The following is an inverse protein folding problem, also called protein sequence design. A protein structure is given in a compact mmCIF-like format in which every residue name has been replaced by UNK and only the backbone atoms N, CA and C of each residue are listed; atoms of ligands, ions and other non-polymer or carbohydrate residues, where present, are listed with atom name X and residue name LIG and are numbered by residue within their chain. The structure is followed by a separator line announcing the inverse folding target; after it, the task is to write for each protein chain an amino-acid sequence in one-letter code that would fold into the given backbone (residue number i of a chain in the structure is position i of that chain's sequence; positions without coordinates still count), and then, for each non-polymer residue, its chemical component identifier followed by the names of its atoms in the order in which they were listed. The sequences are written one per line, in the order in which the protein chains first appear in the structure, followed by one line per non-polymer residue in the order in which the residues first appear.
data_IF_685113073223
#
_entry.id   IF_685113073223
#
_cell.length_a   1.000
_cell.length_b   1.000
_cell.length_c   1.000
_cell.angle_alpha   90.00
_cell.angle_beta   90.00
_cell.angle_gamma   90.00
#
_symmetry.space_group_name_H-M   'P 1'
#
loop_
_entity.id
_entity.type
_entity.pdbx_description
1 polymer ?
#
# COMPACT_ATOMS: atom_id res chain seq x y z
N UNK A 1 -3.15 0.05 21.93
CA UNK A 1 -4.30 -0.34 21.18
C UNK A 1 -4.40 -1.91 20.82
N UNK A 2 -5.83 -2.54 21.06
CA UNK A 2 -5.86 -3.75 20.53
C UNK A 2 -5.75 -4.30 19.24
N UNK A 3 -5.22 -4.98 18.50
CA UNK A 3 -5.12 -5.44 17.52
C UNK A 3 -6.60 -6.17 17.04
N UNK A 4 -7.33 -6.88 17.73
CA UNK A 4 -8.40 -7.55 17.30
C UNK A 4 -9.58 -6.31 17.09
N UNK A 5 -9.43 -5.15 17.35
CA UNK A 5 -9.97 -4.22 16.78
C UNK A 5 -9.93 -3.65 15.56
N UNK A 6 -8.74 -4.37 14.87
CA UNK A 6 -8.47 -3.83 13.33
C UNK A 6 -8.92 -4.76 12.78
N UNK A 7 -9.75 -4.09 11.92
CA UNK A 7 -10.61 -4.78 10.66
C UNK A 7 -10.12 -3.74 9.71
N UNK A 8 -9.97 -4.90 8.35
CA UNK A 8 -9.48 -4.53 7.08
C UNK A 8 -10.71 -4.90 5.89
N UNK A 9 -11.24 -4.20 4.76
CA UNK A 9 -12.67 -4.51 4.39
C UNK A 9 -11.86 -3.94 3.11
N UNK A 10 -12.56 -4.18 1.96
CA UNK A 10 -12.11 -3.75 0.50
C UNK A 10 -13.24 -2.30 0.23
N UNK A 11 -12.15 -1.25 -0.15
CA UNK A 11 -12.89 -0.16 -0.93
C UNK A 11 -14.11 -0.34 -1.72
N UNK A 12 -14.63 0.50 -1.53
CA UNK A 12 -16.21 0.50 -3.07
C UNK A 12 -16.77 2.14 -2.63
N UNK A 13 -17.33 2.36 -3.03
CA UNK A 13 -18.11 3.54 -3.65
C UNK A 13 -18.84 3.60 -2.39
N UNK A 14 -19.35 2.79 -1.03
CA UNK A 14 -19.96 3.24 0.35
C UNK A 14 -18.97 3.71 1.20
N UNK A 15 -17.98 2.75 1.22
CA UNK A 15 -16.61 3.18 2.26
C UNK A 15 -15.42 4.11 1.64
N UNK A 16 -15.13 4.21 0.77
CA UNK A 16 -14.45 5.33 -0.07
C UNK A 16 -14.53 6.77 0.26
N UNK A 17 -16.04 7.03 0.40
CA UNK A 17 -16.15 8.56 1.05
C UNK A 17 -15.63 8.82 2.59
N UNK A 18 -15.04 8.05 3.30
CA UNK A 18 -14.61 7.79 4.88
C UNK A 18 -13.02 7.91 4.32
N UNK A 19 -12.30 7.49 3.74
CA UNK A 19 -10.93 7.83 3.49
C UNK A 19 -10.51 9.35 2.88
N UNK A 20 -11.41 10.20 2.90
CA UNK A 20 -11.22 11.66 2.73
C UNK A 20 -10.87 12.26 3.96
N UNK A 21 -11.31 11.02 5.43
CA UNK A 21 -11.65 12.27 6.62
C UNK A 21 -10.18 11.47 7.45
N UNK A 22 -8.99 10.83 7.10
CA UNK A 22 -7.88 10.22 7.19
C UNK A 22 -6.80 11.78 7.18
N UNK A 23 -6.13 11.58 9.00
CA UNK A 23 -5.64 13.19 8.76
C UNK A 23 -4.35 11.93 8.12
N UNK A 24 -3.11 13.12 7.32
CA UNK A 24 -2.29 13.10 6.52
C UNK A 24 -1.32 14.03 6.63
N UNK A 25 -1.22 15.49 6.54
CA UNK A 25 -1.04 15.99 6.83
C UNK A 25 0.35 16.99 6.83
N UNK A 26 0.88 16.03 7.64
CA UNK A 26 1.84 15.70 7.91
C UNK A 26 3.11 14.66 7.07
N UNK A 27 2.33 14.13 5.92
CA UNK A 27 3.21 13.41 4.97
C UNK A 27 3.63 14.85 3.79
N UNK A 28 4.51 14.36 2.90
CA UNK A 28 4.46 15.41 1.96
C UNK A 28 3.53 14.89 0.86
N UNK A 29 3.17 15.34 0.02
CA UNK A 29 2.53 15.07 -1.30
C UNK A 29 3.69 14.40 -2.17
N UNK A 30 4.68 14.96 -2.01
CA UNK A 30 5.76 13.93 -3.19
C UNK A 30 6.02 12.32 -2.59
N UNK A 31 5.27 11.92 -1.41
CA UNK A 31 5.26 10.45 -0.57
C UNK A 31 4.43 9.65 -1.13
N UNK A 32 3.29 10.11 -1.25
CA UNK A 32 2.11 9.53 -1.36
C UNK A 32 1.20 9.95 -2.43
N UNK A 33 0.85 9.38 -3.42
CA UNK A 33 -0.62 9.53 -4.05
C UNK A 33 -1.95 10.02 -3.49
N UNK A 34 -2.25 11.15 -4.02
CA UNK A 34 -3.60 11.79 -3.70
C UNK A 34 -4.73 11.15 -3.65
N UNK A 35 -5.40 11.49 -2.81
CA UNK A 35 -7.15 9.82 -2.42
C UNK A 35 -7.54 9.65 -4.10
N UNK A 36 -7.86 10.28 -4.60
CA UNK A 36 -8.46 10.92 -6.22
C UNK A 36 -7.37 9.81 -6.29
N UNK A 37 -6.24 9.75 -7.49
CA UNK A 37 -5.17 8.91 -7.82
C UNK A 37 -5.56 7.51 -7.31
N UNK A 38 -5.90 7.14 -5.67
CA UNK A 38 -6.00 5.95 -5.04
C UNK A 38 -6.94 5.75 -5.87
N UNK A 39 -8.46 6.26 -6.19
CA UNK A 39 -9.74 5.74 -6.65
C UNK A 39 -9.77 5.59 -7.42
N UNK A 40 -8.74 6.19 -8.43
CA UNK A 40 -8.92 6.04 -9.78
C UNK A 40 -8.43 4.56 -10.29
N UNK A 41 -6.71 4.54 -9.78
CA UNK A 41 -6.28 2.73 -9.16
C UNK A 41 -7.17 2.13 -9.28
N UNK A 42 -7.86 1.90 -7.70
CA UNK A 42 -8.95 0.77 -7.68
C UNK A 42 -10.20 1.11 -8.65
N UNK A 43 -10.76 1.88 -9.13
CA UNK A 43 -11.83 1.72 -10.20
C UNK A 43 -11.18 0.83 -11.37
N UNK A 44 -9.59 1.38 -11.85
CA UNK A 44 -9.44 0.45 -12.88
C UNK A 44 -8.94 -1.11 -12.46
N UNK A 45 -8.20 -1.24 -11.30
CA UNK A 45 -8.51 -2.79 -10.96
C UNK A 45 -9.78 -3.66 -11.09
N UNK A 46 -10.48 -2.99 -10.45
CA UNK A 46 -12.43 -3.29 -10.03
C UNK A 46 -12.32 -3.65 -11.95
N UNK A 47 -12.54 -2.92 -13.04
CA UNK A 47 -13.23 -2.64 -14.10
C UNK A 47 -12.10 -3.89 -14.45
N UNK A 48 -10.72 -3.82 -14.92
CA UNK A 48 -10.08 -4.22 -15.58
C UNK A 48 -9.89 -6.09 -14.88
N UNK A 49 -10.48 -6.09 -13.91
CA UNK A 49 -10.71 -7.81 -12.99
C UNK A 49 -9.08 -8.24 -12.36
N UNK A 50 -8.35 -7.19 -12.43
CA UNK A 50 -7.02 -6.89 -12.18
C UNK A 50 -6.97 -7.73 -10.59
N UNK A 51 -5.86 -8.61 -10.26
CA UNK A 51 -5.53 -9.37 -9.06
C UNK A 51 -5.22 -8.42 -7.72
N UNK A 52 -6.01 -8.60 -6.64
CA UNK A 52 -5.40 -7.51 -5.95
C UNK A 52 -6.70 -6.85 -5.32
N UNK A 53 -6.44 -6.18 -4.45
CA UNK A 53 -7.34 -5.28 -3.93
C UNK A 53 -6.59 -3.56 -3.01
N UNK A 54 -7.75 -2.85 -3.05
CA UNK A 54 -7.74 -1.34 -2.29
C UNK A 54 -8.52 -2.12 -0.88
N UNK A 55 -7.61 -1.73 0.25
CA UNK A 55 -8.24 -2.17 1.30
C UNK A 55 -8.51 -0.65 2.41
N UNK A 56 -9.45 -1.02 2.88
CA UNK A 56 -9.89 0.85 3.85
C UNK A 56 -9.30 -0.39 5.48
N UNK A 57 -8.36 0.32 6.03
CA UNK A 57 -8.55 -0.06 7.51
C UNK A 57 -9.15 0.75 8.65
N UNK A 58 -10.15 -0.02 9.33
CA UNK A 58 -10.82 -0.08 10.36
C UNK A 58 -10.26 -0.20 11.86
N UNK A 59 -10.45 0.86 12.80
CA UNK A 59 -9.78 0.74 14.29
C UNK A 59 -11.46 0.70 14.62
N UNK A 60 -12.09 -0.28 15.43
CA UNK A 60 -14.06 -0.49 15.75
C UNK A 60 -14.21 0.32 14.50
N UNK A 61 -15.14 1.19 14.68
CA UNK A 61 -16.22 1.33 13.83
C UNK A 61 -15.66 2.93 12.92
N UNK A 62 -14.10 3.39 13.04
CA UNK A 62 -13.65 4.45 12.34
C UNK A 62 -13.13 3.85 11.44
N UNK A 63 -12.82 4.65 10.49
CA UNK A 63 -11.87 4.05 8.95
C UNK A 63 -10.52 4.98 9.43
N UNK A 64 -9.62 4.19 9.52
CA UNK A 64 -7.87 5.01 10.52
C UNK A 64 -7.15 4.97 8.96
N UNK A 65 -7.14 4.65 7.68
CA UNK A 65 -5.98 4.24 6.88
C UNK A 65 -6.52 3.58 5.31
N UNK A 66 -5.81 3.78 4.68
CA UNK A 66 -5.92 2.48 3.22
C UNK A 66 -4.96 2.08 2.85
N UNK A 67 -4.58 0.95 2.41
CA UNK A 67 -3.57 0.74 1.68
C UNK A 67 -3.77 -0.52 0.59
N UNK A 68 -3.15 -0.26 -0.98
CA UNK A 68 -3.12 -0.51 -2.25
C UNK A 68 -2.59 -1.76 -2.43
N UNK A 69 -2.97 -3.05 -3.04
CA UNK A 69 -1.94 -4.06 -3.21
C UNK A 69 -2.79 -4.99 -4.28
N UNK A 70 -2.04 -4.35 -5.79
CA UNK A 70 -2.48 -5.09 -6.42
C UNK A 70 -1.39 -5.87 -7.65
N UNK A 71 -2.33 -6.60 -8.14
CA UNK A 71 -0.85 -7.04 -9.59
C UNK A 71 -0.75 -6.22 -10.23
N UNK A 72 0.85 -5.57 -10.81
CA UNK A 72 1.53 -4.99 -11.52
C UNK A 72 0.97 -5.31 -13.03
N UNK A 73 0.45 -4.10 -13.30
CA UNK A 73 0.89 -3.54 -14.84
C UNK A 73 2.47 -2.76 -14.93
N UNK A 74 2.73 -3.80 -15.91
CA UNK A 74 4.19 -3.39 -16.48
C UNK A 74 4.47 -1.48 -16.41
N UNK A 75 4.91 -1.43 -16.28
CA UNK A 75 5.48 0.24 -16.39
C UNK A 75 7.20 0.29 -17.22
N UNK A 76 7.03 1.15 -18.25
CA UNK A 76 8.03 1.30 -18.94
C UNK A 76 9.48 1.15 -18.31
N UNK A 77 9.29 1.83 -17.03
CA UNK A 77 10.27 2.56 -15.91
C UNK A 77 10.90 1.26 -14.99
N UNK A 78 9.69 0.15 -15.07
CA UNK A 78 10.44 -1.02 -14.22
C UNK A 78 11.37 -1.94 -14.61
N UNK A 79 12.79 -2.14 -13.38
CA UNK A 79 13.92 -2.80 -13.95
C UNK A 79 13.53 -4.05 -15.03
N UNK A 80 14.28 -4.34 -15.43
CA UNK A 80 14.13 -5.72 -16.40
C UNK A 80 14.27 -6.92 -15.19
N UNK A 81 14.61 -6.86 -14.28
CA UNK A 81 14.79 -8.25 -13.32
C UNK A 81 13.03 -8.02 -12.81
N UNK A 82 12.50 -7.09 -12.58
CA UNK A 82 10.61 -7.51 -12.06
C UNK A 82 9.62 -7.79 -13.15
N UNK A 83 10.22 -7.67 -14.51
CA UNK A 83 9.20 -8.41 -15.69
C UNK A 83 9.65 -9.68 -15.69
N UNK A 84 10.38 -10.29 -15.01
CA UNK A 84 11.18 -11.67 -15.66
C UNK A 84 9.34 -12.83 -14.68
N UNK A 85 8.49 -11.98 -14.07
CA UNK A 85 7.97 -13.08 -13.27
C UNK A 85 6.62 -12.04 -13.02
N UNK A 86 5.48 -12.28 -13.03
CA UNK A 86 4.08 -11.65 -12.27
C UNK A 86 4.70 -11.01 -11.02
N UNK A 87 4.42 -10.34 -10.67
CA UNK A 87 4.48 -9.23 -9.22
C UNK A 87 3.16 -8.69 -9.06
N UNK A 88 2.93 -8.26 -7.62
CA UNK A 88 2.10 -7.21 -6.92
C UNK A 88 2.67 -6.03 -6.87
N UNK A 89 2.07 -4.95 -6.98
CA UNK A 89 2.63 -3.32 -6.62
C UNK A 89 1.79 -2.72 -5.28
N UNK A 90 2.83 -2.56 -4.29
CA UNK A 90 1.89 -2.00 -3.05
C UNK A 90 2.19 -0.24 -3.56
N UNK A 91 1.43 0.54 -3.87
CA UNK A 91 1.19 1.39 -4.33
C UNK A 91 0.91 2.82 -3.20
N UNK A 92 0.09 2.75 -2.32
CA UNK A 92 -0.11 3.65 -1.23
C UNK A 92 -0.43 3.04 0.27
N UNK A 93 0.05 3.23 1.17
CA UNK A 93 -0.05 2.85 1.93
C UNK A 93 0.04 4.09 3.21
N UNK A 94 -1.49 4.77 3.89
CA UNK A 94 -1.70 5.50 4.50
C UNK A 94 -2.11 5.10 5.91
N UNK A 95 -2.08 5.68 7.05
CA UNK A 95 -2.34 5.71 8.39
C UNK A 95 -2.16 6.47 9.07
N UNK A 96 -3.50 7.21 9.52
CA UNK A 96 -3.90 8.37 10.26
C UNK A 96 -3.56 8.75 11.19
N UNK A 97 -2.61 9.84 11.36
CA UNK A 97 -1.66 10.42 11.80
C UNK A 97 -1.81 10.15 13.49
N UNK A 98 -3.35 10.03 13.88
CA UNK A 98 -3.97 10.16 15.75
C UNK A 98 -3.69 8.28 16.03
N UNK A 99 -3.28 7.30 14.68
CA UNK A 99 -2.85 5.98 15.07
C UNK A 99 -1.52 5.62 14.83
N UNK A 100 -0.87 6.11 14.38
CA UNK A 100 0.69 5.56 14.21
C UNK A 100 1.56 5.48 15.90
N UNK A 101 2.37 4.84 14.98
CA UNK A 101 3.53 4.36 16.03
C UNK A 101 2.94 3.53 17.77
N UNK A 102 1.66 2.30 16.79
CA UNK A 102 1.54 1.89 18.19
C UNK A 102 1.34 0.44 17.45
N UNK A 103 1.89 0.16 16.31
CA UNK A 103 2.42 -1.32 15.44
C UNK A 103 0.84 -1.49 14.23
N UNK A 104 -0.18 -0.68 14.49
CA UNK A 104 -1.01 -0.81 13.58
C UNK A 104 -0.71 -0.79 12.04
N UNK A 105 0.56 -0.62 11.51
CA UNK A 105 0.95 0.10 10.18
C UNK A 105 1.80 -1.37 9.80
N UNK A 106 2.08 -2.35 11.23
CA UNK A 106 2.79 -3.59 10.79
C UNK A 106 1.82 -4.82 10.77
N UNK A 107 0.96 -4.48 11.35
CA UNK A 107 -0.23 -5.20 11.68
C UNK A 107 -0.73 -5.68 10.37
N UNK A 108 -1.32 -4.91 10.15
CA UNK A 108 -1.75 -4.59 8.60
C UNK A 108 -1.36 -4.84 7.21
N UNK A 109 0.13 -4.12 7.15
CA UNK A 109 0.40 -4.50 6.12
C UNK A 109 0.73 -6.24 5.86
N UNK A 110 1.01 -7.14 7.01
CA UNK A 110 1.57 -8.61 6.80
C UNK A 110 0.01 -9.01 6.54
N UNK A 111 -0.92 -8.69 7.33
CA UNK A 111 -2.14 -8.88 7.55
C UNK A 111 -2.95 -8.89 5.95
N UNK A 112 -2.89 -7.70 5.14
CA UNK A 112 -3.11 -7.80 3.43
C UNK A 112 -1.93 -8.50 2.91
N UNK A 113 -0.86 -8.60 2.57
CA UNK A 113 -0.13 -9.34 2.38
C UNK A 113 -0.40 -10.83 2.22
N UNK A 114 -0.52 -11.45 3.54
CA UNK A 114 -1.21 -13.14 3.38
C UNK A 114 -2.36 -13.28 3.31
N UNK A 115 -3.81 -12.18 3.33
CA UNK A 115 -4.63 -12.13 2.31
C UNK A 115 -4.94 -11.89 0.90
N UNK A 116 -3.97 -11.37 0.53
CA UNK A 116 -3.69 -11.32 -1.03
C UNK A 116 -2.65 -12.83 -1.70
N UNK A 117 -2.20 -12.84 -1.09
CA UNK A 117 -1.76 -14.71 -1.21
C UNK A 117 -2.65 -15.86 -0.86
N UNK A 118 -3.55 -15.92 0.00
CA UNK A 118 -4.10 -16.82 -0.15
C UNK A 118 -5.76 -16.41 -1.07
N UNK A 119 -5.55 -15.28 -1.06
CA UNK A 119 -6.85 -15.01 -2.55
C UNK A 119 -6.07 -15.41 -4.44
N UNK A 120 -4.94 -15.34 -4.35
CA UNK A 120 -4.27 -15.21 -5.68
C UNK A 120 -3.31 -15.56 -5.45
N UNK A 121 -2.26 -16.19 -4.99
CA UNK A 121 -1.20 -16.73 -4.95
C UNK A 121 0.01 -16.13 -4.21
N UNK A 122 1.35 -16.78 -3.78
CA UNK A 122 2.55 -16.43 -3.31
C UNK A 122 3.18 -15.54 -5.00
N UNK A 123 3.19 -14.19 -4.64
CA UNK A 123 4.01 -13.57 -5.93
C UNK A 123 5.19 -12.56 -4.89
N UNK A 124 5.97 -12.25 -5.62
CA UNK A 124 7.23 -10.52 -5.11
C UNK A 124 5.89 -9.95 -4.91
N UNK A 125 6.78 -8.69 -4.73
CA UNK A 125 5.55 -7.47 -3.87
C UNK A 125 6.98 -6.53 -4.03
N UNK A 126 6.17 -5.86 -4.93
CA UNK A 126 7.66 -4.63 -5.16
C UNK A 126 6.96 -2.85 -4.43
N UNK A 127 7.27 -2.18 -4.34
CA UNK A 127 7.14 -0.78 -3.79
C UNK A 127 8.20 -0.06 -4.28
N UNK A 128 7.81 1.64 -4.58
CA UNK A 128 8.29 2.66 -4.74
C UNK A 128 8.59 3.46 -2.94
N UNK A 129 9.65 4.30 -2.86
CA UNK A 129 9.85 4.96 -1.19
C UNK A 129 10.62 6.00 -1.58
N UNK A 130 10.27 7.23 -1.90
CA UNK A 130 11.01 8.76 -2.02
C UNK A 130 12.21 8.75 -1.26
N UNK A 131 13.42 9.16 -1.92
CA UNK A 131 14.61 8.98 -1.57
C UNK A 131 15.14 9.69 0.26
N UNK A 132 14.01 10.80 0.24
CA UNK A 132 14.01 11.49 1.70
C UNK A 132 12.67 11.16 2.20
N UNK A 133 11.95 10.01 2.11
CA UNK A 133 11.51 9.48 3.49
C UNK A 133 11.64 8.30 3.82
N UNK A 134 13.01 8.70 4.77
CA UNK A 134 13.42 7.80 5.67
C UNK A 134 12.42 6.67 6.53
N UNK A 135 11.35 7.55 7.27
CA UNK A 135 10.57 6.78 7.67
C UNK A 135 9.88 5.90 6.94
N UNK A 136 9.54 5.74 5.80
CA UNK A 136 8.69 4.27 4.82
C UNK A 136 10.14 3.50 4.53
N UNK A 137 11.20 4.19 4.52
CA UNK A 137 12.50 2.90 4.20
C UNK A 137 12.57 1.80 5.77
N UNK A 138 12.70 2.99 6.65
CA UNK A 138 13.17 2.12 7.92
C UNK A 138 11.72 1.27 8.23
N UNK A 139 10.58 1.65 7.58
CA UNK A 139 9.08 0.93 7.85
C UNK A 139 9.54 -0.44 7.16
N UNK A 140 9.84 0.22 6.20
CA UNK A 140 9.65 -1.29 5.12
C UNK A 140 10.99 -2.21 5.16
N UNK A 141 12.04 -1.67 4.97
CA UNK A 141 13.16 -2.39 5.53
C UNK A 141 12.47 -3.54 6.77
N UNK A 142 12.43 -2.67 7.54
CA UNK A 142 12.35 -3.73 8.90
C UNK A 142 11.41 -4.94 8.86
N UNK A 143 10.59 -4.69 7.49
CA UNK A 143 9.56 -5.87 7.59
C UNK A 143 10.00 -6.71 6.39
N UNK A 144 11.42 -7.13 5.84
CA UNK A 144 12.12 -7.57 5.06
C UNK A 144 11.75 -7.06 3.52
N UNK A 145 11.85 -5.69 3.13
CA UNK A 145 11.57 -5.46 1.65
C UNK A 145 13.09 -5.21 1.77
N UNK A 146 13.75 -5.39 0.49
CA UNK A 146 15.10 -4.86 0.07
C UNK A 146 15.04 -3.90 -0.69
N UNK A 147 15.89 -2.94 -0.61
CA UNK A 147 16.30 -1.56 -0.99
C UNK A 147 17.08 -2.32 -2.39
N UNK A 148 16.72 -1.48 -3.25
CA UNK A 148 17.56 -1.39 -4.85
C UNK A 148 18.14 -0.69 -5.01
N UNK A 149 19.06 -0.64 -5.49
CA UNK A 149 19.55 0.78 -6.24
C UNK A 149 19.12 1.46 -8.05
N UNK A 150 18.00 0.60 -7.98
CA UNK A 150 16.65 0.81 -9.11
C UNK A 150 16.16 1.90 -8.36
N UNK A 151 15.67 3.08 -9.38
CA UNK A 151 15.16 4.27 -9.39
C UNK A 151 14.02 4.63 -10.33
N UNK A 152 12.66 5.11 -10.07
CA UNK A 152 11.83 5.74 -10.86
C UNK A 152 11.76 7.25 -10.42
N UNK A 153 12.18 8.21 -11.02
CA UNK A 153 12.32 9.82 -10.48
C UNK A 153 12.66 9.39 -8.97
N UNK A 154 12.36 10.18 -7.97
CA UNK A 154 12.93 10.38 -6.95
C UNK A 154 12.87 9.17 -5.78
N UNK A 155 12.23 8.07 -6.53
CA UNK A 155 11.24 6.30 -5.71
C UNK A 155 12.45 5.38 -6.17
N UNK A 156 13.34 5.10 -5.22
CA UNK A 156 13.61 3.76 -4.90
C UNK A 156 13.03 2.68 -4.91
N UNK A 157 12.85 1.73 -5.86
CA UNK A 157 12.57 0.68 -5.92
C UNK A 157 12.61 -0.66 -4.51
N UNK A 158 12.16 -1.18 -4.08
CA UNK A 158 11.98 -1.86 -2.80
C UNK A 158 11.44 -2.98 -3.06
N UNK A 159 11.97 -4.56 -2.86
CA UNK A 159 11.33 -6.04 -3.09
C UNK A 159 11.22 -7.04 -2.02
N UNK A 160 10.83 -7.46 -1.58
CA UNK A 160 10.28 -8.64 -0.86
C UNK A 160 9.53 -9.50 -1.54
#
# INVERSE_FOLDING_TARGET
MNKENINIEYVNEENSRFLKNILRDDISEDFVDSLDVVLEITNYGIEHNCKGHTYAIKYDEKHIGFILLWEAIEWSTDPEIMKKEPFYRLMAFIIDKRYRGCGIGSYVLEKVILQCYEEYGIRPIALGVHKDNYRAEKFYVNRSFIKTDFMEGNDYYYFR
#
